data_IF_122255464688
#
_entry.id   IF_122255464688
#
_cell.length_a   1.000
_cell.length_b   1.000
_cell.length_c   1.000
_cell.angle_alpha   90.00
_cell.angle_beta   90.00
_cell.angle_gamma   90.00
#
_symmetry.space_group_name_H-M   'P 1'
#
loop_
_entity.id
_entity.type
_entity.pdbx_description
1 polymer ?
#
# COMPACT_ATOMS: atom_id res chain seq x y z
N UNK A 1 -34.59 3.75 28.50
CA UNK A 1 -33.51 4.27 27.49
C UNK A 1 -33.92 2.57 26.93
N UNK A 2 -34.13 2.62 25.45
CA UNK A 2 -34.00 1.11 25.20
C UNK A 2 -32.95 1.00 24.22
N UNK A 3 -31.78 0.05 24.82
CA UNK A 3 -30.44 0.35 23.52
C UNK A 3 -30.57 -0.41 22.48
N UNK A 4 -30.51 1.01 21.37
CA UNK A 4 -30.24 0.62 20.05
C UNK A 4 -29.11 -0.13 19.78
N UNK A 5 -28.78 -1.31 19.75
CA UNK A 5 -28.17 -2.30 19.37
C UNK A 5 -27.74 -2.47 17.75
N UNK A 6 -27.08 -1.82 16.97
CA UNK A 6 -27.46 -1.90 15.45
C UNK A 6 -26.97 -3.49 15.44
N UNK A 7 -27.92 -4.56 14.55
CA UNK A 7 -27.48 -5.75 14.25
C UNK A 7 -26.50 -5.72 13.76
N UNK A 8 -24.81 -5.78 14.51
CA UNK A 8 -23.59 -5.84 13.67
C UNK A 8 -23.24 -6.82 12.76
N UNK A 9 -23.85 -7.77 13.19
CA UNK A 9 -23.39 -9.21 12.23
C UNK A 9 -24.49 -9.25 10.82
N UNK A 10 -25.18 -8.38 10.31
CA UNK A 10 -26.36 -8.65 8.97
C UNK A 10 -25.81 -7.94 8.26
N UNK A 11 -24.85 -7.05 8.23
CA UNK A 11 -24.03 -5.81 6.80
C UNK A 11 -23.06 -6.83 5.71
N UNK A 12 -22.84 -7.89 6.96
CA UNK A 12 -21.70 -9.16 6.00
C UNK A 12 -21.94 -10.37 5.42
N UNK A 13 -22.81 -10.78 5.40
CA UNK A 13 -23.65 -11.91 5.33
C UNK A 13 -24.39 -12.57 4.05
N UNK A 14 -24.57 -12.59 2.95
CA UNK A 14 -25.51 -12.80 2.00
C UNK A 14 -25.24 -14.43 2.28
N UNK A 15 -26.56 -14.88 2.51
CA UNK A 15 -26.78 -16.56 2.62
C UNK A 15 -26.61 -17.34 1.06
N UNK A 16 -26.16 -16.71 0.03
CA UNK A 16 -26.02 -17.46 -1.35
C UNK A 16 -24.89 -17.14 -2.10
N UNK A 17 -23.84 -16.75 -1.38
CA UNK A 17 -22.25 -17.20 -2.45
C UNK A 17 -22.11 -15.51 -3.47
N UNK A 18 -22.80 -14.65 -3.80
CA UNK A 18 -23.18 -13.73 -4.38
C UNK A 18 -21.92 -12.48 -3.90
N UNK A 19 -21.70 -11.71 -4.69
CA UNK A 19 -20.36 -10.35 -4.85
C UNK A 19 -21.48 -9.90 -4.05
N UNK A 20 -20.86 -8.93 -2.31
CA UNK A 20 -21.06 -8.11 -0.99
C UNK A 20 -21.10 -6.77 -1.77
N UNK A 21 -20.93 -6.47 -3.30
CA UNK A 21 -20.77 -5.22 -3.07
C UNK A 21 -22.39 -4.33 -3.84
N UNK A 22 -22.65 -3.58 -3.21
CA UNK A 22 -23.45 -2.75 -3.48
C UNK A 22 -23.83 -2.45 -4.49
N UNK A 23 -22.40 -1.98 -5.21
CA UNK A 23 -23.08 -1.41 -6.82
C UNK A 23 -23.12 -2.19 -7.90
N UNK A 24 -23.70 -2.54 -8.87
CA UNK A 24 -23.55 -3.04 -9.88
C UNK A 24 -21.95 -3.26 -10.59
N UNK A 25 -21.11 -3.77 -10.91
CA UNK A 25 -20.11 -3.68 -11.66
C UNK A 25 -19.97 -3.32 -12.90
N UNK A 26 -19.13 -2.58 -12.70
CA UNK A 26 -18.81 -2.43 -14.81
C UNK A 26 -17.79 -2.71 -15.07
N UNK A 27 -18.19 -3.11 -16.22
CA UNK A 27 -17.13 -4.59 -17.41
C UNK A 27 -16.22 -3.33 -17.95
N UNK A 28 -14.92 -3.38 -17.58
CA UNK A 28 -13.46 -2.63 -17.79
C UNK A 28 -12.76 -3.50 -18.86
N UNK A 29 -13.30 -4.95 -19.38
CA UNK A 29 -12.48 -5.93 -20.23
C UNK A 29 -11.09 -5.85 -19.62
N UNK A 30 -11.03 -6.28 -18.38
CA UNK A 30 -9.59 -6.51 -17.89
C UNK A 30 -8.88 -7.63 -18.20
N UNK A 31 -9.71 -8.61 -18.95
CA UNK A 31 -9.14 -10.16 -19.14
C UNK A 31 -9.28 -11.11 -18.06
N UNK A 32 -9.55 -12.37 -18.36
CA UNK A 32 -9.99 -13.77 -17.50
C UNK A 32 -9.12 -13.61 -16.19
N UNK A 33 -7.93 -13.72 -16.63
CA UNK A 33 -6.54 -13.30 -15.12
C UNK A 33 -6.53 -12.64 -14.32
N UNK A 34 -7.54 -11.11 -14.66
CA UNK A 34 -7.75 -10.22 -13.91
C UNK A 34 -8.88 -11.08 -12.88
N UNK A 35 -9.90 -10.74 -13.62
CA UNK A 35 -10.96 -11.25 -13.18
C UNK A 35 -11.06 -12.42 -11.82
N UNK A 36 -9.86 -13.33 -12.52
CA UNK A 36 -9.64 -14.55 -11.77
C UNK A 36 -9.08 -13.97 -9.95
N UNK A 37 -8.58 -13.26 -10.52
CA UNK A 37 -7.41 -12.56 -9.05
C UNK A 37 -8.51 -11.98 -8.52
N UNK A 38 -9.61 -11.30 -9.09
CA UNK A 38 -10.60 -10.15 -8.24
C UNK A 38 -11.39 -10.98 -7.60
N UNK A 39 -11.88 -12.51 -8.53
CA UNK A 39 -13.01 -13.17 -7.74
C UNK A 39 -12.75 -13.95 -6.53
N UNK A 40 -10.85 -14.40 -7.04
CA UNK A 40 -10.41 -15.27 -5.48
C UNK A 40 -9.92 -14.13 -4.41
N UNK A 41 -9.16 -12.48 -4.79
CA UNK A 41 -8.96 -11.93 -3.67
C UNK A 41 -10.12 -11.76 -2.96
N UNK A 42 -11.28 -11.06 -3.53
CA UNK A 42 -12.35 -10.72 -3.09
C UNK A 42 -13.05 -11.62 -1.88
N UNK A 43 -13.65 -13.04 -2.41
CA UNK A 43 -13.64 -13.74 -1.67
C UNK A 43 -12.92 -14.18 -0.37
N UNK A 44 -11.55 -14.32 -0.28
CA UNK A 44 -10.52 -14.23 0.34
C UNK A 44 -10.71 -13.19 1.53
N UNK A 45 -10.79 -11.91 0.85
CA UNK A 45 -11.34 -10.72 1.57
C UNK A 45 -12.20 -9.91 2.54
N UNK A 46 -13.38 -10.98 2.24
CA UNK A 46 -14.72 -10.98 2.75
C UNK A 46 -14.46 -12.37 3.94
N UNK A 47 -13.98 -13.13 3.59
CA UNK A 47 -14.12 -14.18 4.16
C UNK A 47 -13.14 -14.25 5.73
N UNK A 48 -12.37 -13.55 5.41
CA UNK A 48 -10.93 -14.07 6.05
C UNK A 48 -10.39 -12.34 6.45
N UNK A 49 -10.66 -11.92 6.16
CA UNK A 49 -9.88 -9.93 6.19
C UNK A 49 -11.04 -9.46 6.85
N UNK A 50 -12.12 -9.13 6.78
CA UNK A 50 -13.26 -8.28 7.17
C UNK A 50 -13.84 -9.01 8.35
N UNK A 51 -13.37 -9.79 8.72
CA UNK A 51 -14.09 -10.10 10.23
C UNK A 51 -12.92 -9.96 11.09
N UNK A 52 -11.71 -9.88 10.73
CA UNK A 52 -10.54 -8.79 11.68
C UNK A 52 -10.40 -7.47 11.65
N UNK A 53 -10.69 -6.65 10.30
CA UNK A 53 -10.48 -5.28 10.33
C UNK A 53 -11.09 -4.75 11.40
N UNK A 54 -12.39 -4.18 12.43
CA UNK A 54 -12.12 -3.82 13.33
C UNK A 54 -11.29 -3.76 14.71
N UNK A 55 -10.56 -4.94 14.52
CA UNK A 55 -9.46 -5.62 15.42
C UNK A 55 -8.36 -5.11 15.14
N UNK A 56 -8.00 -5.22 14.15
CA UNK A 56 -6.72 -4.64 13.13
C UNK A 56 -6.38 -2.95 13.67
N UNK A 57 -7.78 -2.47 13.19
CA UNK A 57 -7.70 -0.65 13.59
C UNK A 57 -7.96 -0.90 15.11
N UNK A 58 -8.86 -1.31 15.67
CA UNK A 58 -8.74 -0.68 17.12
C UNK A 58 -7.69 -0.96 18.23
N UNK A 59 -6.95 -2.18 18.21
CA UNK A 59 -5.68 -2.69 18.58
C UNK A 59 -4.19 -2.46 18.06
N UNK A 60 -4.61 -1.66 17.13
CA UNK A 60 -3.28 -1.53 16.36
C UNK A 60 -2.25 -2.71 16.12
N UNK A 61 -3.38 -3.94 15.35
CA UNK A 61 -2.95 -5.31 15.37
C UNK A 61 -2.37 -5.55 13.78
N UNK A 62 -1.04 -6.35 13.76
CA UNK A 62 -0.91 -6.88 12.31
C UNK A 62 -0.86 -8.30 12.15
N UNK A 63 -1.66 -8.54 11.82
CA UNK A 63 -2.60 -10.58 11.45
C UNK A 63 -1.32 -11.49 10.77
N UNK A 64 -0.11 -10.98 11.28
CA UNK A 64 0.68 -11.72 10.91
C UNK A 64 0.77 -13.11 10.35
N UNK A 65 0.15 -13.77 11.64
CA UNK A 65 -0.15 -15.04 12.06
C UNK A 65 -1.86 -16.11 11.68
N UNK A 66 -2.30 -15.29 11.26
CA UNK A 66 -3.27 -15.32 10.51
C UNK A 66 -3.65 -15.26 9.19
N UNK A 67 -3.00 -14.42 8.85
CA UNK A 67 -3.23 -14.17 7.18
C UNK A 67 -2.53 -14.21 6.42
N UNK A 68 -1.03 -13.46 6.80
CA UNK A 68 0.12 -13.43 6.34
C UNK A 68 1.03 -14.84 5.24
N UNK A 69 0.72 -16.21 5.58
CA UNK A 69 1.26 -16.87 4.87
C UNK A 69 -0.23 -17.50 4.16
N UNK A 70 -1.43 -17.37 4.22
CA UNK A 70 -2.34 -17.78 3.58
C UNK A 70 -2.60 -16.63 2.52
N UNK A 71 -2.08 -15.41 2.50
CA UNK A 71 -1.95 -14.70 1.32
C UNK A 71 -0.79 -14.65 0.64
N UNK A 72 0.26 -15.45 0.76
CA UNK A 72 1.34 -16.28 0.05
C UNK A 72 0.75 -17.49 -0.47
N UNK A 73 0.45 -18.24 0.57
CA UNK A 73 -0.45 -19.44 -0.56
C UNK A 73 -1.29 -18.71 -1.81
N UNK A 74 -2.21 -17.98 -1.78
CA UNK A 74 -2.97 -17.36 -2.76
C UNK A 74 -2.11 -17.00 -3.56
N UNK A 75 -0.56 -16.70 -4.02
CA UNK A 75 0.07 -15.98 -4.41
C UNK A 75 0.14 -14.98 -4.67
N UNK A 76 -0.02 -13.88 -3.35
CA UNK A 76 -0.59 -12.54 -3.73
C UNK A 76 1.01 -11.72 -3.61
N UNK A 77 1.93 -12.47 -2.60
CA UNK A 77 3.19 -11.97 -2.52
C UNK A 77 4.19 -11.37 -3.47
N UNK A 78 3.74 -12.45 -4.57
CA UNK A 78 4.71 -12.84 -5.78
C UNK A 78 3.70 -12.20 -7.28
N UNK A 79 3.30 -11.91 -7.04
CA UNK A 79 1.80 -11.84 -8.31
C UNK A 79 2.64 -11.36 -9.42
N UNK A 80 3.57 -10.21 -9.44
CA UNK A 80 4.55 -9.62 -10.78
C UNK A 80 5.90 -10.75 -10.67
N UNK A 81 6.04 -11.40 -9.74
CA UNK A 81 7.69 -12.82 -9.75
C UNK A 81 7.04 -13.32 -10.64
N UNK A 82 8.20 -14.03 -11.34
CA UNK A 82 8.19 -14.70 -12.59
C UNK A 82 7.72 -16.55 -11.94
N UNK A 83 7.40 -16.97 -12.68
CA UNK A 83 6.92 -18.62 -11.89
C UNK A 83 8.14 -19.27 -11.80
N UNK A 84 9.13 -19.11 -11.96
CA UNK A 84 10.51 -19.69 -11.72
C UNK A 84 11.22 -19.04 -10.54
N UNK A 85 10.69 -17.70 -10.23
CA UNK A 85 11.43 -17.35 -9.20
C UNK A 85 10.51 -17.41 -8.17
N UNK A 86 8.91 -18.23 -8.00
CA UNK A 86 8.01 -18.93 -7.45
C UNK A 86 6.80 -17.98 -7.18
N UNK A 87 6.57 -17.08 -8.21
CA UNK A 87 5.53 -15.78 -8.48
C UNK A 87 4.60 -16.69 -9.05
N UNK A 88 3.44 -15.83 -9.25
CA UNK A 88 2.11 -16.26 -10.56
C UNK A 88 2.64 -15.35 -11.79
N UNK A 89 3.72 -15.20 -12.01
CA UNK A 89 4.25 -14.35 -13.46
C UNK A 89 3.11 -13.06 -13.86
N UNK A 90 2.21 -12.95 -13.19
CA UNK A 90 0.98 -11.59 -13.59
C UNK A 90 1.94 -10.19 -14.40
N UNK A 91 0.47 -9.70 -13.99
CA UNK A 91 0.95 -8.03 -14.22
C UNK A 91 0.80 -7.04 -13.21
N UNK A 92 0.95 -5.81 -13.34
CA UNK A 92 0.50 -5.00 -12.29
C UNK A 92 -0.91 -4.80 -12.15
N UNK A 93 -1.31 -4.91 -13.26
CA UNK A 93 -2.88 -5.01 -13.06
C UNK A 93 -3.85 -5.44 -12.19
N UNK A 94 -3.26 -6.86 -12.50
CA UNK A 94 -3.71 -8.29 -11.48
C UNK A 94 -3.36 -7.74 -9.82
N UNK A 95 -1.87 -7.24 -9.76
CA UNK A 95 -1.17 -6.70 -8.44
C UNK A 95 -2.07 -5.62 -8.03
N UNK A 96 -3.19 -4.61 -8.77
CA UNK A 96 -3.63 -3.38 -8.54
C UNK A 96 -4.87 -3.48 -8.05
N UNK A 97 -5.64 -5.21 -8.93
CA UNK A 97 -6.91 -5.43 -8.63
C UNK A 97 -6.65 -6.60 -7.08
N UNK A 98 -5.40 -6.84 -6.74
CA UNK A 98 -5.41 -7.64 -5.34
C UNK A 98 -5.60 -6.96 -4.15
N UNK A 99 -4.69 -5.56 -4.53
CA UNK A 99 -4.32 -4.62 -3.75
C UNK A 99 -5.95 -3.60 -3.49
N UNK A 100 -6.55 -3.59 -4.01
CA UNK A 100 -8.39 -3.05 -4.26
C UNK A 100 -9.14 -3.93 -3.22
N UNK A 101 -8.88 -5.17 -3.68
CA UNK A 101 -9.90 -5.96 -3.05
C UNK A 101 -9.25 -6.24 -1.72
N UNK A 102 -8.05 -6.82 -1.34
CA UNK A 102 -7.86 -6.43 0.10
C UNK A 102 -7.97 -4.94 0.84
N UNK A 103 -7.58 -4.16 0.15
CA UNK A 103 -8.00 -3.05 0.94
C UNK A 103 -9.34 -2.40 0.98
N UNK A 104 -10.24 -3.10 0.34
CA UNK A 104 -11.74 -2.63 0.56
C UNK A 104 -12.43 -3.53 1.84
N UNK A 105 -11.66 -4.92 2.13
CA UNK A 105 -11.87 -5.49 3.84
C UNK A 105 -10.64 -4.75 4.65
N UNK A 106 -9.64 -4.18 4.47
CA UNK A 106 -8.82 -3.25 5.65
C UNK A 106 -7.91 -2.74 4.69
N UNK A 107 -7.75 -1.67 4.71
CA UNK A 107 -6.93 -0.85 4.18
C UNK A 107 -5.89 -0.63 4.71
N UNK A 108 -5.50 -0.82 6.10
CA UNK A 108 -4.18 -0.90 6.93
C UNK A 108 -3.70 -2.47 6.60
N UNK A 109 -3.96 -3.67 5.94
CA UNK A 109 -3.36 -4.87 5.31
C UNK A 109 -3.46 -4.43 4.13
N UNK A 110 -3.67 -3.76 3.14
CA UNK A 110 -3.59 -3.43 1.99
C UNK A 110 -2.54 -2.75 1.86
N UNK A 111 -2.20 -1.38 2.74
CA UNK A 111 -0.94 -0.94 2.93
C UNK A 111 0.51 -1.82 3.47
N UNK A 112 -0.23 -2.98 4.02
CA UNK A 112 1.33 -3.64 4.45
C UNK A 112 1.72 -4.46 3.23
N UNK A 113 0.75 -5.32 2.65
CA UNK A 113 0.61 -6.03 1.45
C UNK A 113 1.56 -5.29 0.48
N UNK A 114 0.88 -3.73 0.00
CA UNK A 114 1.60 -2.97 -1.24
C UNK A 114 2.94 -2.58 -0.79
N UNK A 115 3.80 -2.16 0.17
CA UNK A 115 4.84 -2.07 1.00
C UNK A 115 5.71 -3.53 0.75
N UNK A 116 4.78 -4.20 1.05
CA UNK A 116 5.73 -6.01 1.11
C UNK A 116 5.86 -6.27 -0.32
N UNK A 117 5.22 -6.42 -1.13
CA UNK A 117 5.01 -7.11 -2.87
C UNK A 117 5.49 -5.80 -3.76
N UNK A 118 4.84 -4.96 -3.24
CA UNK A 118 5.55 -3.72 -4.50
C UNK A 118 6.91 -3.16 -4.22
N UNK A 119 7.31 -2.99 -2.75
CA UNK A 119 7.89 -1.70 -2.82
C UNK A 119 9.38 -2.68 -2.32
N UNK A 120 9.52 -4.12 -1.37
CA UNK A 120 10.44 -4.71 -1.09
C UNK A 120 10.69 -6.11 -2.37
N UNK A 121 9.32 -6.94 -2.33
CA UNK A 121 9.51 -7.93 -3.70
C UNK A 121 10.18 -7.18 -4.74
N UNK A 122 9.00 -6.30 -5.67
CA UNK A 122 9.74 -5.81 -6.46
C UNK A 122 10.75 -5.24 -6.76
N UNK A 123 11.27 -4.63 -5.79
CA UNK A 123 12.82 -4.08 -5.64
C UNK A 123 13.93 -5.04 -5.72
N UNK A 124 13.72 -6.25 -5.36
CA UNK A 124 14.71 -7.24 -5.35
C UNK A 124 14.49 -8.27 -6.59
N UNK A 125 13.31 -8.55 -7.09
CA UNK A 125 13.06 -9.00 -8.32
C UNK A 125 13.82 -8.32 -9.66
N UNK A 126 13.46 -6.98 -9.55
CA UNK A 126 13.90 -6.08 -10.39
C UNK A 126 15.32 -5.65 -10.81
N UNK A 127 16.05 -5.49 -9.14
CA UNK A 127 17.37 -5.32 -9.46
C UNK A 127 18.61 -6.16 -8.50
N UNK A 128 17.70 -7.13 -8.05
CA UNK A 128 18.94 -8.03 -7.19
C UNK A 128 19.79 -8.88 -7.81
N UNK A 129 20.76 -9.36 -7.93
CA UNK A 129 21.32 -10.17 -8.92
C UNK A 129 20.87 -11.67 -8.26
N UNK A 130 21.40 -12.88 -9.14
CA UNK A 130 20.81 -14.27 -9.13
C UNK A 130 21.00 -14.96 -7.66
N UNK A 131 22.02 -14.81 -6.83
CA UNK A 131 22.23 -15.05 -4.89
C UNK A 131 21.24 -14.11 -5.04
N UNK A 132 21.16 -12.92 -5.07
CA UNK A 132 19.99 -12.16 -3.74
C UNK A 132 18.56 -12.51 -4.29
N UNK A 133 18.02 -12.92 -5.27
CA UNK A 133 16.95 -13.43 -5.67
C UNK A 133 17.01 -14.96 -4.80
N UNK A 134 17.60 -15.39 -5.50
CA UNK A 134 17.55 -16.89 -4.57
C UNK A 134 17.05 -16.56 -3.87
N UNK A 135 18.28 -16.49 -2.59
CA UNK A 135 18.69 -16.26 -1.37
C UNK A 135 16.63 -15.55 -0.54
N UNK A 136 15.75 -14.70 -1.28
CA UNK A 136 15.18 -13.75 -0.54
C UNK A 136 13.91 -13.71 -1.70
N UNK A 137 13.31 -13.95 -1.98
CA UNK A 137 12.17 -13.80 -3.12
C UNK A 137 11.34 -15.20 -2.54
N UNK A 138 12.13 -16.37 -2.56
CA UNK A 138 11.16 -17.52 -2.08
C UNK A 138 10.64 -17.20 -0.69
N UNK A 139 11.17 -16.91 0.54
CA UNK A 139 10.40 -16.79 1.81
C UNK A 139 9.62 -15.52 2.16
N UNK A 140 9.92 -14.63 1.12
CA UNK A 140 9.21 -13.32 0.57
C UNK A 140 7.57 -13.86 0.41
N UNK A 141 7.57 -14.29 -1.09
CA UNK A 141 6.69 -14.77 -1.78
C UNK A 141 5.32 -16.07 -0.58
N UNK A 142 6.47 -16.83 -0.28
CA UNK A 142 5.59 -17.41 0.81
C UNK A 142 5.12 -16.81 1.73
N UNK A 143 5.00 -15.62 1.95
CA UNK A 143 4.79 -14.79 3.39
C UNK A 143 5.21 -15.36 4.97
N UNK A 144 6.29 -16.41 4.65
CA UNK A 144 7.08 -16.84 5.73
C UNK A 144 7.81 -15.38 6.45
N UNK A 145 8.81 -14.89 5.21
CA UNK A 145 9.25 -13.56 5.78
C UNK A 145 8.49 -12.13 5.34
N UNK A 146 8.43 -11.13 6.00
CA UNK A 146 7.49 -9.97 5.78
C UNK A 146 8.71 -9.05 4.77
N UNK A 147 8.18 -8.56 4.01
CA UNK A 147 9.30 -7.36 2.95
C UNK A 147 9.21 -5.81 3.84
N UNK A 148 10.38 -5.32 3.98
CA UNK A 148 9.86 -3.67 3.81
C UNK A 148 11.03 -3.12 3.14
N UNK A 149 11.00 -1.42 2.98
CA UNK A 149 11.42 -0.82 1.82
C UNK A 149 12.06 0.53 2.77
N UNK A 150 12.55 1.23 2.84
CA UNK A 150 13.48 2.12 4.16
C UNK A 150 14.00 3.22 3.10
N UNK A 151 13.38 4.36 2.98
CA UNK A 151 14.26 5.42 2.29
C UNK A 151 13.88 6.52 3.22
N UNK A 152 12.89 6.67 3.83
CA UNK A 152 12.52 8.34 4.46
C UNK A 152 13.37 8.03 5.71
N UNK A 153 13.70 9.68 6.17
CA UNK A 153 14.20 9.93 7.40
C UNK A 153 13.91 10.92 8.25
N UNK A 154 13.62 11.22 9.54
CA UNK A 154 12.67 12.26 9.75
C UNK A 154 13.07 14.48 9.22
N UNK A 155 14.52 13.95 8.46
CA UNK A 155 14.99 15.14 7.88
C UNK A 155 14.53 15.26 6.58
N UNK A 156 14.18 13.85 6.00
CA UNK A 156 13.99 13.85 4.44
C UNK A 156 13.36 13.11 3.89
N UNK A 157 11.97 13.58 3.97
CA UNK A 157 10.81 13.05 3.56
C UNK A 157 10.44 13.39 1.99
N UNK A 158 10.19 14.54 1.65
CA UNK A 158 9.66 14.88 0.24
C UNK A 158 11.00 14.96 -0.18
N UNK A 159 12.47 15.57 0.26
CA UNK A 159 13.44 15.48 -0.23
C UNK A 159 13.88 14.24 0.19
N UNK A 160 13.83 13.27 -0.47
CA UNK A 160 14.44 11.97 0.01
C UNK A 160 16.14 11.73 -0.54
N UNK A 161 16.32 12.36 -1.29
CA UNK A 161 17.63 12.26 -1.98
C UNK A 161 18.66 13.04 -0.90
N UNK A 162 17.91 13.62 -0.13
CA UNK A 162 19.03 14.85 1.01
C UNK A 162 18.65 13.74 2.54
N UNK A 163 18.68 12.63 2.16
CA UNK A 163 19.03 11.55 3.50
C UNK A 163 20.41 11.99 4.04
N UNK A 164 20.65 11.12 4.89
CA UNK A 164 22.12 11.31 6.09
C UNK A 164 22.47 9.88 6.39
N UNK A 165 21.90 8.78 6.08
CA UNK A 165 22.08 7.29 6.73
C UNK A 165 23.36 7.14 5.85
N UNK A 166 24.58 6.88 6.50
CA UNK A 166 25.51 6.75 6.07
C UNK A 166 25.95 5.42 5.85
N UNK A 167 26.88 4.79 4.68
CA UNK A 167 27.42 3.50 4.71
C UNK A 167 28.75 3.63 4.16
N UNK A 168 29.58 3.41 5.27
CA UNK A 168 31.15 3.65 4.80
C UNK A 168 31.84 2.42 4.79
N UNK A 169 32.85 2.27 3.91
CA UNK A 169 33.21 1.21 3.24
C UNK A 169 34.42 -0.01 4.42
N UNK A 170 34.23 -0.61 4.93
CA UNK A 170 34.95 -1.40 5.60
C UNK A 170 35.02 -3.14 5.74
N UNK A 171 36.00 -3.70 6.12
CA UNK A 171 36.03 -4.84 6.00
C UNK A 171 36.30 -5.57 7.43
N UNK A 172 35.41 -6.70 7.94
CA UNK A 172 34.82 -7.25 9.02
C UNK A 172 35.39 -8.89 8.92
N UNK A 173 36.40 -9.14 9.81
CA UNK A 173 36.49 -10.69 9.60
C UNK A 173 37.00 -11.36 8.06
N UNK A 174 37.43 -10.38 7.24
CA UNK A 174 37.95 -10.97 6.04
C UNK A 174 36.85 -10.53 4.73
N UNK A 175 35.65 -10.29 5.21
CA UNK A 175 34.78 -10.18 4.72
C UNK A 175 34.60 -8.30 4.36
N UNK A 176 34.75 -7.99 2.73
CA UNK A 176 34.41 -6.71 2.63
C UNK A 176 33.20 -5.96 2.52
N UNK A 177 32.50 -4.96 2.87
CA UNK A 177 31.41 -4.68 3.04
C UNK A 177 31.30 -3.26 3.50
N UNK A 178 30.01 -2.96 4.39
CA UNK A 178 30.19 -1.29 4.76
C UNK A 178 29.45 -1.10 5.97
N UNK A 179 29.64 -0.14 6.79
CA UNK A 179 29.18 0.02 8.22
C UNK A 179 28.12 0.99 7.88
N UNK A 180 27.03 0.80 8.45
CA UNK A 180 25.97 1.53 8.40
C UNK A 180 25.61 2.37 9.53
N UNK A 181 24.95 3.94 9.99
CA UNK A 181 25.14 4.68 10.83
C UNK A 181 23.68 5.46 10.60
N UNK A 182 22.85 5.06 11.24
CA UNK A 182 22.37 6.44 11.31
C UNK A 182 20.82 5.73 11.58
N UNK A 183 19.48 6.96 10.94
CA UNK A 183 18.05 6.12 11.20
C UNK A 183 17.84 6.11 10.59
N UNK A 184 16.29 5.65 10.20
CA UNK A 184 15.26 5.33 8.80
C UNK A 184 13.73 5.74 9.93
N UNK A 185 12.85 6.50 9.09
CA UNK A 185 11.46 6.78 9.69
C UNK A 185 10.29 6.79 8.92
N UNK A 186 8.69 6.25 9.55
CA UNK A 186 7.81 6.00 8.62
C UNK A 186 8.03 4.96 7.92
N UNK A 187 8.47 3.64 8.84
CA UNK A 187 9.17 2.54 7.61
C UNK A 187 7.84 1.55 8.00
N UNK A 188 7.06 1.41 7.02
CA UNK A 188 5.81 0.13 7.04
C UNK A 188 6.90 -0.94 7.27
N UNK A 189 5.99 -1.92 7.98
CA UNK A 189 6.64 -3.63 8.18
C UNK A 189 7.39 -3.06 8.87
N UNK A 190 8.41 -2.26 9.46
CA UNK A 190 9.40 -2.40 10.13
C UNK A 190 9.41 -3.30 11.68
N UNK A 191 8.20 -3.29 12.30
CA UNK A 191 8.67 -4.15 13.61
C UNK A 191 8.62 -5.62 13.08
N UNK A 192 8.25 -6.26 11.66
CA UNK A 192 8.04 -7.41 11.84
C UNK A 192 8.84 -7.98 10.43
N UNK A 193 9.38 -6.75 9.81
CA UNK A 193 10.30 -6.71 8.72
C UNK A 193 11.41 -8.18 9.10
N UNK A 194 11.68 -8.99 7.66
CA UNK A 194 12.45 -10.05 8.17
C UNK A 194 13.84 -9.51 7.09
N UNK A 195 13.35 -9.04 5.82
CA UNK A 195 14.19 -8.20 4.93
C UNK A 195 14.02 -6.98 4.43
N UNK A 196 14.87 -6.05 4.38
CA UNK A 196 14.80 -5.04 4.00
C UNK A 196 15.34 -4.43 2.94
N UNK A 197 15.15 -3.57 1.94
CA UNK A 197 15.57 -3.29 1.04
C UNK A 197 15.81 -1.06 1.70
N UNK A 198 17.09 -1.33 1.87
CA UNK A 198 17.35 0.26 2.50
C UNK A 198 18.55 1.07 1.78
N UNK A 199 18.19 2.05 1.79
CA UNK A 199 18.85 3.22 0.57
C UNK A 199 19.83 4.13 2.22
N UNK A 200 21.59 4.50 1.73
CA UNK A 200 22.32 5.00 2.74
C UNK A 200 23.15 5.30 2.00
N UNK A 201 23.81 6.77 2.18
CA UNK A 201 24.98 7.46 1.24
C UNK A 201 26.25 6.25 1.31
N UNK A 202 27.02 6.15 0.34
CA UNK A 202 28.17 5.63 0.32
C UNK A 202 29.23 6.20 -0.10
N UNK A 203 28.51 7.67 -0.87
CA UNK A 203 29.42 8.62 -0.83
C UNK A 203 28.52 10.35 -0.49
N UNK A 204 28.98 10.94 0.54
CA UNK A 204 28.23 11.79 1.09
C UNK A 204 28.96 13.67 -0.04
N UNK A 205 30.40 13.43 -0.55
CA UNK A 205 30.31 14.26 -1.51
C UNK A 205 29.74 14.31 -3.06
N UNK A 206 29.48 13.36 -3.48
CA UNK A 206 28.25 13.46 -4.86
C UNK A 206 26.93 13.61 -4.66
N UNK A 207 26.41 13.86 -2.98
CA UNK A 207 24.60 14.62 -3.23
C UNK A 207 23.94 13.33 -3.63
N UNK A 208 23.10 13.14 -4.40
CA UNK A 208 22.08 12.49 -4.63
C UNK A 208 22.62 11.33 -5.47
N UNK A 209 23.84 11.76 -5.89
CA UNK A 209 24.75 10.07 -6.83
C UNK A 209 25.94 9.72 -5.74
N UNK A 210 25.71 9.83 -4.49
CA UNK A 210 26.32 8.76 -3.93
C UNK A 210 25.30 7.81 -2.76
N UNK A 211 24.09 7.66 -3.24
CA UNK A 211 23.18 6.78 -2.35
C UNK A 211 23.20 5.18 -3.12
N UNK A 212 23.20 4.14 -2.09
CA UNK A 212 23.29 3.01 -2.84
C UNK A 212 22.58 2.21 -1.51
N UNK A 213 21.36 1.01 -2.42
CA UNK A 213 20.65 0.07 -1.78
C UNK A 213 21.73 -1.00 -1.26
N UNK A 214 20.74 -1.08 -0.52
CA UNK A 214 21.25 -2.49 0.91
C UNK A 214 20.06 -3.04 1.03
N UNK A 215 20.51 -4.78 1.17
CA UNK A 215 19.42 -5.87 1.56
C UNK A 215 19.97 -6.04 3.28
N UNK A 216 19.06 -5.70 4.20
CA UNK A 216 19.29 -5.60 5.12
C UNK A 216 18.15 -7.09 6.10
N UNK A 217 19.30 -7.39 6.99
CA UNK A 217 18.43 -8.80 7.57
C UNK A 217 17.95 -8.34 9.13
N UNK A 218 16.92 -8.92 9.72
CA UNK A 218 16.34 -8.76 10.48
C UNK A 218 17.14 -8.35 11.86
N UNK A 219 18.05 -10.15 11.77
CA UNK A 219 19.07 -10.22 13.07
C UNK A 219 20.27 -9.53 12.60
N UNK A 220 20.51 -8.32 11.50
CA UNK A 220 22.30 -8.25 11.28
C UNK A 220 22.58 -6.93 12.76
N UNK A 221 23.81 -7.38 13.21
CA UNK A 221 24.87 -6.95 14.36
C UNK A 221 24.68 -5.30 14.11
N UNK A 222 24.13 -4.76 15.00
CA UNK A 222 24.15 -3.11 14.96
C UNK A 222 22.56 -2.81 14.14
N UNK A 223 21.64 -3.64 13.91
CA UNK A 223 20.67 -2.99 13.47
C UNK A 223 19.59 -3.35 14.82
N UNK A 224 18.79 -2.17 14.52
CA UNK A 224 17.71 -2.64 15.62
C UNK A 224 16.46 -1.81 15.35
N UNK A 225 15.16 -1.77 15.82
CA UNK A 225 13.66 -1.53 15.41
C UNK A 225 13.73 -0.56 16.46
N UNK A 226 13.67 1.14 16.04
CA UNK A 226 12.74 1.94 17.07
C UNK A 226 12.22 2.29 17.72
N UNK A 227 11.33 3.69 17.50
CA UNK A 227 10.50 3.79 17.98
C UNK A 227 9.35 3.75 17.48
N UNK A 228 8.08 2.68 17.64
CA UNK A 228 6.96 2.32 17.31
C UNK A 228 5.65 3.57 16.79
N UNK A 229 5.21 3.64 15.65
CA UNK A 229 4.84 4.88 15.61
C UNK A 229 3.34 4.61 15.57
N UNK A 230 2.39 5.57 16.46
CA UNK A 230 1.34 6.15 16.35
C UNK A 230 0.68 6.74 15.52
N UNK A 231 -0.16 6.01 14.97
CA UNK A 231 -1.07 6.91 13.70
C UNK A 231 -2.37 7.06 13.40
N UNK A 232 -2.75 8.00 13.42
CA UNK A 232 -4.30 8.69 13.05
C UNK A 232 -5.41 7.83 12.16
N UNK A 233 -5.00 6.61 11.22
CA UNK A 233 -5.27 5.80 10.56
C UNK A 233 -4.25 4.61 9.55
N UNK A 234 -4.46 3.86 9.16
CA UNK A 234 -3.88 2.47 8.85
C UNK A 234 -2.93 2.03 9.90
N UNK A 235 -3.79 1.81 11.26
CA UNK A 235 -3.08 1.48 12.59
C UNK A 235 -2.90 0.24 12.21
N UNK A 236 -3.52 -0.81 11.76
CA UNK A 236 -3.13 -2.06 11.83
C UNK A 236 -1.78 -2.60 10.83
N UNK A 237 -1.12 -1.59 9.95
CA UNK A 237 -0.31 -1.28 9.39
C UNK A 237 1.30 -0.86 10.12
N UNK A 238 1.85 -1.57 10.84
CA UNK A 238 2.72 -1.35 11.63
C UNK A 238 4.38 -0.42 10.99
N UNK A 239 4.47 0.52 11.97
CA UNK A 239 5.04 1.95 11.42
C UNK A 239 6.52 1.57 12.45
N UNK A 240 7.48 2.17 12.46
CA UNK A 240 8.50 2.05 13.32
C UNK A 240 9.68 2.91 12.50
N UNK A 241 10.27 3.55 13.52
CA UNK A 241 12.03 3.74 13.14
C UNK A 241 12.74 2.33 12.82
N UNK A 242 13.90 2.92 12.18
CA UNK A 242 15.09 2.00 12.15
C UNK A 242 16.61 2.51 12.91
N UNK A 243 17.34 2.02 13.16
CA UNK A 243 18.34 2.07 14.15
C UNK A 243 19.40 1.56 13.59
N UNK A 244 20.57 2.05 12.79
CA UNK A 244 21.60 1.28 12.66
C UNK A 244 22.47 2.31 13.40
N UNK A 245 23.36 1.32 14.01
CA UNK A 245 24.50 1.47 15.19
C UNK A 245 25.83 0.52 15.00
N UNK A 246 26.88 0.55 14.12
CA UNK A 246 27.74 0.41 13.55
C UNK A 246 27.67 -1.20 12.80
N UNK A 247 26.06 -1.24 12.16
CA UNK A 247 25.88 -2.26 11.27
C UNK A 247 26.35 -2.59 10.51
N UNK A 248 27.18 -3.53 10.51
CA UNK A 248 28.04 -4.52 9.20
C UNK A 248 27.14 -5.06 8.60
N UNK A 249 27.38 -4.63 7.11
CA UNK A 249 26.67 -5.17 5.72
C UNK A 249 27.41 -5.90 4.77
N UNK A 250 27.71 -7.13 4.62
CA UNK A 250 28.63 -7.23 3.43
C UNK A 250 28.13 -7.37 2.19
N UNK A 251 29.31 -6.98 1.02
CA UNK A 251 28.89 -6.13 -0.08
C UNK A 251 28.15 -6.86 -0.88
N UNK A 252 27.90 -8.52 -1.13
CA UNK A 252 27.41 -9.31 -1.48
C UNK A 252 25.71 -9.72 -1.38
N UNK A 253 25.57 -8.01 -0.68
CA UNK A 253 23.92 -7.38 -0.13
C UNK A 253 24.15 -5.86 -0.40
N UNK A 254 25.13 -5.37 -1.43
CA UNK A 254 24.42 -3.86 -2.41
C UNK A 254 24.02 -4.35 -2.88
N UNK A 255 22.21 -4.06 -3.35
CA UNK A 255 21.50 -4.52 -4.65
C UNK A 255 21.35 -3.28 -5.74
N UNK A 256 22.28 -3.87 -6.60
CA UNK A 256 22.15 -3.03 -7.94
C UNK A 256 23.88 -2.49 -7.79
N UNK A 257 23.50 -1.23 -8.60
CA UNK A 257 25.38 -0.60 -8.89
C UNK A 257 25.39 0.17 -7.62
N UNK A 258 26.64 0.52 -7.57
CA UNK A 258 27.21 0.64 -6.37
C UNK A 258 26.89 2.49 -6.53
N UNK A 259 26.21 3.58 -5.60
CA UNK A 259 26.13 5.18 -6.13
C UNK A 259 24.64 4.97 -6.64
N UNK A 260 24.60 3.70 -6.95
CA UNK A 260 23.13 3.91 -8.27
C UNK A 260 22.04 3.90 -7.35
N UNK A 261 21.94 4.39 -6.72
CA UNK A 261 20.57 3.73 -5.39
C UNK A 261 19.62 4.77 -5.88
N UNK A 262 19.88 5.45 -6.57
CA UNK A 262 18.81 6.88 -6.92
C UNK A 262 17.90 6.05 -8.19
N UNK A 263 18.35 5.54 -8.56
CA UNK A 263 18.03 5.15 -10.26
C UNK A 263 17.30 3.47 -9.55
N UNK A 264 17.64 2.95 -8.81
CA UNK A 264 17.33 2.03 -8.09
C UNK A 264 15.64 2.44 -7.44
N UNK A 265 15.66 3.36 -6.65
CA UNK A 265 14.83 4.04 -6.28
C UNK A 265 13.45 4.75 -6.87
N UNK A 266 13.93 5.17 -7.81
CA UNK A 266 13.15 6.18 -8.76
C UNK A 266 12.34 5.19 -9.96
N UNK A 267 12.92 4.15 -9.91
CA UNK A 267 12.59 3.24 -10.91
C UNK A 267 11.24 2.22 -10.32
N UNK A 268 11.43 2.07 -9.12
CA UNK A 268 10.32 1.47 -8.39
C UNK A 268 9.18 2.78 -7.92
N UNK A 269 9.26 3.78 -7.60
CA UNK A 269 8.42 4.68 -7.34
C UNK A 269 7.40 4.65 -8.23
N UNK A 270 7.55 4.63 -9.29
CA UNK A 270 6.27 4.82 -10.42
C UNK A 270 5.34 3.66 -10.63
N UNK A 271 5.68 2.21 -10.45
CA UNK A 271 5.04 1.25 -9.86
C UNK A 271 4.29 1.05 -8.72
N UNK A 272 5.12 1.74 -8.24
CA UNK A 272 4.66 1.93 -6.41
C UNK A 272 3.01 2.66 -6.20
N UNK A 273 3.14 3.75 -6.83
CA UNK A 273 2.33 4.85 -7.15
C UNK A 273 1.22 4.36 -7.98
N UNK A 274 1.40 3.41 -8.72
CA UNK A 274 0.42 2.59 -9.81
C UNK A 274 -0.45 1.55 -8.19
N UNK A 275 0.74 0.58 -7.89
CA UNK A 275 -0.41 -0.13 -7.15
C UNK A 275 -0.93 0.32 -6.00
N UNK A 276 -0.75 1.00 -5.10
CA UNK A 276 -1.18 1.91 -3.87
C UNK A 276 -2.30 2.12 -4.61
N UNK A 277 -2.41 3.04 -5.03
CA UNK A 277 -3.86 3.20 -6.13
C UNK A 277 -4.52 2.62 -5.38
N UNK A 278 -4.60 1.20 -5.61
CA UNK A 278 -5.85 0.03 -5.46
C UNK A 278 -5.93 0.02 -3.78
N UNK A 279 -5.77 1.19 -2.79
CA UNK A 279 -6.03 1.06 -1.72
C UNK A 279 -7.10 1.82 -1.69
N UNK A 280 -7.06 3.08 -2.88
CA UNK A 280 -8.01 3.88 -2.50
C UNK A 280 -9.41 4.04 -3.41
N UNK A 281 -9.13 2.91 -4.44
CA UNK A 281 -10.52 1.79 -4.87
C UNK A 281 -10.67 1.00 -4.22
N UNK A 282 -10.08 0.37 -3.03
CA UNK A 282 -11.15 -0.35 -2.51
C UNK A 282 -11.35 0.43 -1.35
N UNK A 283 -11.00 1.48 -0.60
CA UNK A 283 -11.68 2.76 0.66
C UNK A 283 -12.96 3.08 -0.20
N UNK A 284 -12.61 3.89 -1.63
CA UNK A 284 -13.84 4.06 -1.99
C UNK A 284 -14.88 3.17 -2.30
N UNK A 285 -14.53 1.91 -2.53
CA UNK A 285 -15.81 0.56 -2.84
C UNK A 285 -16.57 0.15 -1.23
N UNK A 286 -15.46 0.51 -0.76
CA UNK A 286 -16.35 -0.14 0.57
C UNK A 286 -17.28 1.01 1.50
N UNK A 287 -16.84 2.16 1.44
CA UNK A 287 -18.09 3.36 1.46
C UNK A 287 -19.34 3.21 1.15
N UNK A 288 -18.90 2.93 -0.28
CA UNK A 288 -20.22 2.49 -0.92
C UNK A 288 -21.00 1.53 -0.71
N UNK A 289 -20.67 0.46 -0.12
CA UNK A 289 -20.73 -1.06 0.36
C UNK A 289 -21.57 -0.49 1.36
N UNK A 290 -21.30 0.19 2.32
CA UNK A 290 -21.52 0.80 3.91
C UNK A 290 -23.14 1.67 3.71
N UNK A 291 -22.39 2.62 2.60
CA UNK A 291 -23.57 3.87 2.18
C UNK A 291 -24.72 3.38 1.67
N UNK A 292 -24.75 2.73 0.91
CA UNK A 292 -25.87 2.42 0.06
C UNK A 292 -27.00 1.47 0.63
N UNK A 293 -26.78 0.42 1.64
CA UNK A 293 -27.55 -0.12 2.67
C UNK A 293 -28.06 0.67 3.42
N UNK A 294 -26.81 1.46 4.43
CA UNK A 294 -27.54 2.12 5.10
C UNK A 294 -28.56 3.49 5.09
N UNK A 295 -28.67 4.24 3.81
CA UNK A 295 -29.83 4.91 3.23
C UNK A 295 -30.59 3.90 2.68
N UNK A 296 -31.36 2.88 2.10
CA UNK A 296 -32.09 2.08 2.26
C UNK A 296 -33.17 1.96 3.33
N UNK A 297 -32.29 1.65 4.90
CA UNK A 297 -32.71 0.97 5.60
C UNK A 297 -33.33 2.18 6.44
N UNK A 298 -32.42 3.36 6.52
CA UNK A 298 -32.65 4.46 7.90
C UNK A 298 -33.46 5.22 6.96
N UNK A 299 -34.49 5.52 8.23
CA UNK A 299 -35.58 6.04 7.96
C UNK A 299 -35.87 7.71 8.79
N UNK A 300 -35.89 8.81 7.96
CA UNK A 300 -36.48 9.90 8.72
C UNK A 300 -37.48 10.97 7.82
N UNK A 301 -38.38 11.46 8.95
CA UNK A 301 -39.19 12.14 7.95
C UNK A 301 -40.27 10.81 7.40
N UNK A 302 -40.73 9.61 8.04
CA UNK A 302 -41.12 8.69 7.55
C UNK A 302 -41.08 8.05 6.15
N UNK A 303 -39.85 8.15 5.75
CA UNK A 303 -39.30 7.49 4.92
C UNK A 303 -37.77 7.27 4.54
N UNK A 304 -37.31 6.11 4.17
CA UNK A 304 -36.06 6.03 3.83
C UNK A 304 -34.91 7.51 3.21
N UNK A 305 -33.99 7.38 3.96
CA UNK A 305 -33.03 8.75 3.76
C UNK A 305 -32.59 9.14 2.53
N UNK A 306 -32.79 7.79 1.67
CA UNK A 306 -31.93 7.26 0.79
C UNK A 306 -33.13 8.13 -0.57
N UNK A 307 -34.26 8.67 -0.34
CA UNK A 307 -35.10 8.73 -1.31
C UNK A 307 -35.04 10.68 -1.66
N UNK A 308 -34.20 10.95 -0.36
CA UNK A 308 -33.88 12.27 -0.77
C UNK A 308 -33.10 12.91 -1.79
N UNK A 309 -33.00 13.64 -2.18
CA UNK A 309 -32.10 14.05 -3.48
C UNK A 309 -30.99 14.52 -3.30
N UNK A 310 -30.69 15.07 -1.76
CA UNK A 310 -29.30 15.37 -1.89
C UNK A 310 -28.35 14.34 -1.23
N UNK A 311 -29.37 12.94 -0.81
CA UNK A 311 -28.62 11.76 -0.51
C UNK A 311 -28.15 11.15 -1.37
N UNK A 312 -28.76 10.92 -2.75
CA UNK A 312 -28.64 10.46 -3.92
C UNK A 312 -27.58 11.03 -4.65
N UNK A 313 -27.55 12.39 -4.53
CA UNK A 313 -26.50 13.68 -5.22
C UNK A 313 -25.32 12.88 -4.74
N UNK A 314 -25.00 12.73 -3.10
CA UNK A 314 -24.02 12.03 -2.86
C UNK A 314 -23.27 10.89 -2.99
N UNK A 315 -24.57 9.34 -2.96
CA UNK A 315 -24.39 8.57 -3.54
C UNK A 315 -23.88 8.73 -5.68
N UNK A 316 -23.88 9.35 -6.28
CA UNK A 316 -23.86 9.74 -7.63
C UNK A 316 -22.45 9.90 -7.57
N UNK A 317 -22.12 11.41 -6.74
CA UNK A 317 -20.69 11.72 -6.84
C UNK A 317 -19.62 11.20 -6.47
N UNK A 318 -19.71 10.08 -5.71
CA UNK A 318 -19.45 8.70 -4.77
C UNK A 318 -18.77 7.63 -5.71
N UNK A 319 -20.11 7.39 -6.26
CA UNK A 319 -20.29 6.06 -7.46
C UNK A 319 -19.23 6.48 -8.68
N UNK A 320 -19.38 8.08 -9.17
CA UNK A 320 -18.96 8.63 -10.70
C UNK A 320 -17.06 8.75 -10.02
N UNK A 321 -16.70 9.40 -9.14
CA UNK A 321 -15.17 9.08 -7.95
C UNK A 321 -14.46 7.91 -8.63
N UNK A 322 -15.21 6.71 -7.75
CA UNK A 322 -14.82 5.39 -7.99
C UNK A 322 -14.07 5.03 -8.89
N UNK A 323 -15.42 5.03 -10.39
CA UNK A 323 -14.79 4.84 -11.27
C UNK A 323 -14.58 5.12 -12.30
N UNK A 324 -14.29 6.87 -12.03
CA UNK A 324 -12.96 7.33 -12.76
C UNK A 324 -11.88 7.10 -12.35
N UNK A 325 -11.70 6.51 -11.01
CA UNK A 325 -10.40 6.41 -10.47
C UNK A 325 -9.55 5.36 -10.43
N UNK A 326 -10.76 4.13 -11.08
CA UNK A 326 -10.72 2.48 -11.79
C UNK A 326 -10.57 2.76 -12.97
N UNK A 327 -11.14 3.58 -13.74
CA UNK A 327 -10.40 3.83 -15.41
C UNK A 327 -9.21 4.15 -15.56
N UNK A 328 -8.85 5.21 -14.80
CA UNK A 328 -7.11 5.58 -14.69
C UNK A 328 -6.58 4.87 -14.35
N UNK A 329 -6.39 4.27 -12.87
CA UNK A 329 -5.47 3.53 -12.43
C UNK A 329 -5.50 1.82 -13.35
N UNK A 330 -6.40 1.42 -13.83
CA UNK A 330 -6.80 -0.12 -14.63
C UNK A 330 -5.79 0.50 -15.84
N UNK A 331 -6.05 1.76 -16.70
CA UNK A 331 -5.36 1.89 -17.76
C UNK A 331 -3.76 2.03 -18.12
N UNK A 332 -3.44 2.90 -16.26
CA UNK A 332 -1.96 3.44 -15.97
C UNK A 332 -1.32 1.84 -15.54
N UNK A 333 -1.81 0.83 -15.21
CA UNK A 333 -1.40 -0.08 -14.79
C UNK A 333 -1.30 -1.13 -16.10
N UNK A 334 -2.40 -1.24 -16.84
CA UNK A 334 -1.75 -1.81 -18.56
C UNK A 334 -0.98 -1.05 -19.04
N UNK A 335 -0.68 -0.06 -18.59
CA UNK A 335 0.83 1.06 -19.64
C UNK A 335 1.48 -0.04 -18.52
N UNK A 336 2.28 -0.04 -17.34
CA UNK A 336 2.65 -1.00 -16.94
C UNK A 336 3.01 -1.89 -17.08
N UNK A 337 2.31 -2.62 -17.44
CA UNK A 337 2.82 -4.33 -17.92
C UNK A 337 2.75 -4.41 -19.77
N UNK A 338 2.91 -3.08 -20.02
CA UNK A 338 3.55 -2.57 -21.83
C UNK A 338 5.17 -2.08 -21.65
N UNK A 339 5.75 -1.68 -20.28
CA UNK A 339 6.63 -0.97 -20.40
C UNK A 339 6.36 0.20 -20.91
N UNK A 340 5.13 0.85 -20.42
CA UNK A 340 4.94 2.09 -21.42
C UNK A 340 4.67 3.17 -20.37
N UNK A 341 4.38 3.28 -19.04
CA UNK A 341 4.03 3.74 -18.24
C UNK A 341 4.85 5.30 -17.84
N UNK A 342 4.41 6.42 -17.65
CA UNK A 342 5.04 7.50 -17.75
C UNK A 342 4.97 8.41 -16.10
N UNK A 343 5.86 8.64 -15.75
CA UNK A 343 5.83 9.18 -14.15
C UNK A 343 5.01 10.09 -14.25
N UNK A 344 4.74 11.18 -14.45
CA UNK A 344 3.22 12.05 -14.62
C UNK A 344 2.31 11.22 -14.62
N UNK A 345 1.89 10.18 -15.16
CA UNK A 345 0.51 9.11 -15.23
C UNK A 345 0.80 8.41 -14.31
N UNK A 346 2.18 7.72 -13.35
CA UNK A 346 1.59 7.12 -12.37
C UNK A 346 1.69 7.96 -11.07
N UNK A 347 2.49 9.77 -11.67
CA UNK A 347 1.77 10.38 -9.94
C UNK A 347 0.17 10.76 -10.52
N UNK A 348 -0.59 10.88 -11.60
CA UNK A 348 -1.74 11.52 -11.69
C UNK A 348 -2.78 10.44 -10.74
N UNK A 349 -2.73 9.08 -11.57
CA UNK A 349 -3.41 8.07 -10.67
C UNK A 349 -3.60 7.96 -8.94
N UNK A 350 -2.74 8.32 -8.40
CA UNK A 350 -2.56 8.50 -6.93
C UNK A 350 -2.70 9.74 -6.51
N UNK A 351 -2.55 10.96 -7.29
CA UNK A 351 -3.44 12.05 -6.77
C UNK A 351 -4.27 12.08 -7.08
N UNK A 352 -5.40 11.30 -8.02
CA UNK A 352 -6.02 11.85 -8.66
C UNK A 352 -7.39 10.82 -7.08
N UNK A 353 -6.88 9.52 -7.27
CA UNK A 353 -7.49 8.56 -6.65
C UNK A 353 -7.57 8.72 -4.78
N UNK A 354 -6.45 9.33 -4.63
CA UNK A 354 -6.16 10.08 -3.30
C UNK A 354 -7.02 10.57 -2.11
N UNK A 355 -7.45 12.04 -3.66
CA UNK A 355 -8.26 13.30 -3.03
C UNK A 355 -9.29 12.84 -3.17
N UNK A 356 -9.68 11.72 -4.09
CA UNK A 356 -10.81 11.36 -4.51
C UNK A 356 -11.52 10.35 -3.38
N UNK A 357 -10.27 9.51 -2.44
CA UNK A 357 -10.83 8.50 -1.96
C UNK A 357 -11.10 9.34 -0.51
N UNK A 358 -10.30 10.44 0.05
CA UNK A 358 -10.36 10.93 1.45
C UNK A 358 -11.53 12.05 1.36
N UNK A 359 -12.00 12.35 0.25
CA UNK A 359 -13.63 13.10 0.03
C UNK A 359 -14.73 12.02 -0.08
N UNK A 360 -14.81 11.04 -0.92
CA UNK A 360 -15.79 10.06 -0.73
C UNK A 360 -16.24 9.42 0.69
N UNK A 361 -14.83 9.11 1.35
CA UNK A 361 -14.58 8.50 2.82
C UNK A 361 -15.35 9.59 4.15
N UNK A 362 -14.93 10.98 3.39
CA UNK A 362 -15.65 12.07 4.47
C UNK A 362 -17.15 12.20 4.62
N UNK A 363 -17.52 12.18 2.99
CA UNK A 363 -18.64 11.78 2.39
C UNK A 363 -19.46 11.10 3.51
N UNK A 364 -18.80 9.87 3.61
CA UNK A 364 -19.38 8.30 3.88
C UNK A 364 -20.10 9.22 5.17
N UNK A 365 -18.80 9.18 6.24
CA UNK A 365 -19.47 9.81 7.60
C UNK A 365 -20.57 11.23 7.57
N UNK A 366 -20.57 11.91 6.41
CA UNK A 366 -21.61 12.64 6.58
C UNK A 366 -23.37 11.81 6.08
N UNK A 367 -23.13 10.91 5.06
CA UNK A 367 -24.00 10.76 4.78
C UNK A 367 -24.41 9.55 5.79
N UNK A 368 -24.11 8.79 6.84
CA UNK A 368 -24.69 8.07 8.00
C UNK A 368 -24.94 9.24 8.92
N UNK A 369 -24.34 10.30 9.13
CA UNK A 369 -24.69 11.46 10.31
C UNK A 369 -24.42 11.12 11.48
N UNK A 370 -24.87 11.52 12.33
CA UNK A 370 -24.46 10.94 13.76
C UNK A 370 -24.06 9.56 13.99
N UNK A 371 -24.59 8.67 13.33
CA UNK A 371 -23.84 7.50 13.26
C UNK A 371 -22.65 7.02 12.42
N UNK A 372 -21.98 7.53 11.63
CA UNK A 372 -21.36 7.97 10.78
C UNK A 372 -20.00 8.68 12.18
N UNK A 373 -20.40 9.35 12.71
CA UNK A 373 -19.36 9.92 13.94
C UNK A 373 -18.90 9.44 14.85
N UNK A 374 -19.69 7.90 14.76
CA UNK A 374 -19.22 6.56 16.35
C UNK A 374 -18.32 5.53 15.43
N UNK A 375 -17.69 5.20 16.57
CA UNK A 375 -16.99 3.91 16.25
C UNK A 375 -18.20 2.70 15.98
N UNK A 376 -19.20 2.69 15.74
CA UNK A 376 -20.14 1.66 15.41
C UNK A 376 -20.31 1.07 14.09
N UNK A 377 -19.25 2.56 13.20
CA UNK A 377 -19.79 2.11 12.00
C UNK A 377 -18.28 2.13 11.24
N UNK A 378 -18.01 1.71 10.18
CA UNK A 378 -16.46 1.26 9.64
C UNK A 378 -15.92 2.66 8.78
N UNK A 379 -16.95 3.73 8.73
CA UNK A 379 -17.02 4.63 7.71
C UNK A 379 -15.57 6.34 8.21
N UNK A 380 -15.90 6.01 9.55
CA UNK A 380 -14.59 6.98 10.12
C UNK A 380 -13.74 6.17 10.39
N UNK A 381 -13.50 5.23 10.37
CA UNK A 381 -11.92 4.33 10.01
C UNK A 381 -11.58 4.21 8.14
N UNK A 382 -12.62 4.54 7.33
CA UNK A 382 -12.37 4.66 5.77
C UNK A 382 -11.74 6.05 5.68
N UNK A 383 -12.18 7.05 6.57
CA UNK A 383 -11.61 8.41 6.81
C UNK A 383 -10.14 8.67 7.04
N UNK A 384 -9.97 7.85 8.02
CA UNK A 384 -8.77 8.33 8.52
C UNK A 384 -7.91 7.24 7.50
N UNK A 385 -7.99 6.25 7.34
CA UNK A 385 -6.97 5.55 6.54
C UNK A 385 -6.49 6.13 4.96
N UNK A 386 -7.64 6.95 4.73
CA UNK A 386 -8.02 7.89 3.07
C UNK A 386 -6.86 8.32 3.26
N UNK A 387 -6.73 9.78 4.67
CA UNK A 387 -5.81 10.17 4.49
C UNK A 387 -4.67 9.87 4.15
N UNK A 388 -4.02 8.60 4.83
CA UNK A 388 -2.18 8.83 4.34
C UNK A 388 -1.69 8.99 3.13
N UNK A 389 -2.72 8.72 2.07
CA UNK A 389 -2.03 8.65 0.46
C UNK A 389 -1.76 9.75 0.26
N UNK A 390 -2.52 10.75 0.55
CA UNK A 390 -2.37 12.17 0.29
C UNK A 390 -0.74 12.65 0.82
N UNK A 391 -0.03 11.59 1.68
CA UNK A 391 0.81 12.22 2.22
C UNK A 391 2.01 11.43 1.99
N UNK A 392 2.23 9.52 1.86
CA UNK A 392 2.63 8.56 1.59
C UNK A 392 3.05 8.57 0.43
N UNK A 393 4.05 7.74 -0.10
CA UNK A 393 4.43 7.36 -1.65
C UNK A 393 4.35 8.86 -2.20
N UNK A 394 5.00 10.25 -1.83
CA UNK A 394 5.17 11.14 -2.13
C UNK A 394 3.87 12.45 -2.26
N UNK A 395 4.05 13.64 -1.43
CA UNK A 395 2.50 14.39 -0.94
C UNK A 395 2.08 14.50 -2.30
N UNK A 396 0.51 15.02 -2.06
CA UNK A 396 -0.12 15.36 -3.34
C UNK A 396 0.24 17.08 -3.57
N UNK A 397 1.07 17.48 -3.14
CA UNK A 397 2.00 18.39 -3.67
C UNK A 397 3.36 18.42 -4.74
N UNK A 398 4.03 17.41 -3.80
CA UNK A 398 5.20 16.98 -5.08
C UNK A 398 4.45 16.26 -6.63
N UNK A 399 3.75 15.29 -6.08
CA UNK A 399 2.89 15.12 -6.90
C UNK A 399 2.19 15.95 -8.38
N UNK A 400 1.95 17.20 -8.01
CA UNK A 400 1.31 18.24 -8.82
C UNK A 400 2.94 18.70 -9.28
N UNK A 401 3.55 19.10 -8.35
CA UNK A 401 4.92 19.85 -9.21
C UNK A 401 5.75 18.55 -10.09
N UNK A 402 5.97 17.53 -9.82
CA UNK A 402 6.35 16.79 -10.93
C UNK A 402 5.19 16.21 -12.18
N UNK A 403 3.92 16.55 -12.29
CA UNK A 403 3.62 16.62 -13.29
C UNK A 403 3.38 17.88 -14.02
N UNK A 404 3.35 18.79 -13.19
CA UNK A 404 3.49 20.34 -14.12
C UNK A 404 4.97 20.60 -14.56
N UNK A 405 6.08 20.19 -14.30
CA UNK A 405 7.41 20.15 -14.80
C UNK A 405 7.94 19.51 -15.28
N UNK A 406 7.05 18.03 -15.67
CA UNK A 406 7.25 16.90 -16.80
C UNK A 406 6.78 17.75 -18.00
N UNK A 407 5.19 18.04 -17.69
CA UNK A 407 4.51 18.40 -18.91
C UNK A 407 4.85 19.81 -19.61
N UNK A 408 5.39 20.53 -18.61
CA UNK A 408 6.18 22.05 -19.27
C UNK A 408 7.60 21.74 -19.66
N UNK A 409 8.21 20.94 -19.67
CA UNK A 409 9.74 20.54 -20.27
C UNK A 409 10.42 21.44 -19.28
N UNK A 410 10.01 21.66 -18.31
CA UNK A 410 10.90 22.55 -17.48
C UNK A 410 11.76 21.70 -16.53
N UNK A 411 13.36 22.13 -17.62
CA UNK A 411 14.26 21.56 -16.60
C UNK A 411 14.67 21.76 -15.05
N UNK A 412 14.40 21.15 -14.15
CA UNK A 412 14.89 21.25 -12.65
C UNK A 412 16.49 20.83 -12.09
#
# INVERSE_FOLDING_TARGET
VLGYRPARSRIFASPQGESMRATPDFDFQLGESAEMIRDSVARFADEQIAPLAEKIDREDYFPRAELWEQMGELGLHGITVSEEDGGLGLGYLEHVIAVEEVSRASASLGLSYGAHSNLCVNQIRRWGNAAQKAKYLAPLVSGEHVGSLAMSEVSAGSDVVSMKLKAEAASRDGVDGYILNGTKFWITNAPYADTLVVYAKTDGSAGSRGITAFLIEKDDAGFSIGQKIEKVGMRGSPTAELVFDDCFVPEDRVMGPLNGGVGVLMSGLDYERVVLSGIQLGIMQACLDTVIPYLRERKQFGKPIGSFQLMQAKVADMYVALQTARAYTYAVAKACDADQTTRFDAAGVILYSSESAFRVAAESVQALGGAGYTLDWPVERYMRDAKLLDIGAGTNEIRRMLIGRELIGAAG
#
